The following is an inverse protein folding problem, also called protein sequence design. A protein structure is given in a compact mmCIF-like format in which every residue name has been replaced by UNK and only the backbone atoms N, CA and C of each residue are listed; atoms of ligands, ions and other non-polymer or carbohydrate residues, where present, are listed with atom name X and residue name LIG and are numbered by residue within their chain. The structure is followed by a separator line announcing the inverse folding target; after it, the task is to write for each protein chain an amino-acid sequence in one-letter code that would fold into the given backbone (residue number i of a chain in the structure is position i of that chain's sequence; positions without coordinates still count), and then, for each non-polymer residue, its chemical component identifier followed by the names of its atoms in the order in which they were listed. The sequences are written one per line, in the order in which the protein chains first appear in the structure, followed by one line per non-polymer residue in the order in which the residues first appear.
data_IF_561954381284
#
_entry.id   IF_561954381284
#
_cell.length_a   1.000
_cell.length_b   1.000
_cell.length_c   1.000
_cell.angle_alpha   90.00
_cell.angle_beta   90.00
_cell.angle_gamma   90.00
#
_symmetry.space_group_name_H-M   'P 1'
#
loop_
_entity.id
_entity.type
_entity.pdbx_description
1 polymer ?
#
# COMPACT_ATOMS: atom_id res chain seq x y z
N UNK A 1 -2.94 6.13 -17.65
CA UNK A 1 -3.83 7.79 -17.67
C UNK A 1 -4.18 6.94 -16.57
N UNK A 2 -4.36 7.86 -15.90
CA UNK A 2 -5.03 7.86 -14.21
C UNK A 2 -6.38 8.40 -14.13
N UNK A 3 -7.34 7.19 -13.51
CA UNK A 3 -9.14 7.16 -13.51
C UNK A 3 -9.32 8.04 -14.62
N UNK A 4 -8.48 7.78 -15.94
CA UNK A 4 -9.07 7.43 -17.22
C UNK A 4 -9.53 5.56 -17.96
N UNK A 5 -10.38 6.07 -19.03
CA UNK A 5 -10.24 4.89 -19.53
C UNK A 5 -8.90 4.36 -20.68
N UNK A 6 -8.40 3.01 -19.97
CA UNK A 6 -7.12 2.18 -20.44
C UNK A 6 -7.39 1.49 -21.45
N UNK A 7 -6.71 1.04 -22.75
CA UNK A 7 -6.68 0.65 -23.36
C UNK A 7 -4.88 -0.42 -23.54
N UNK A 8 -4.90 -0.87 -24.73
CA UNK A 8 -2.86 -1.95 -24.67
C UNK A 8 -2.19 -0.67 -24.67
N UNK A 9 -2.32 0.30 -25.82
CA UNK A 9 -1.19 1.55 -26.24
C UNK A 9 -0.86 1.92 -24.84
N UNK A 10 -1.89 2.40 -23.64
CA UNK A 10 -1.76 2.92 -22.43
C UNK A 10 -0.75 1.85 -21.14
N UNK A 11 -0.98 0.75 -21.70
CA UNK A 11 -0.06 0.11 -20.61
C UNK A 11 1.18 -0.44 -21.17
N UNK A 12 1.33 -0.47 -22.83
CA UNK A 12 2.56 -0.34 -23.38
C UNK A 12 3.56 1.05 -22.88
N UNK A 13 2.91 1.69 -22.92
CA UNK A 13 3.90 3.07 -22.63
C UNK A 13 4.02 3.42 -21.06
N UNK A 14 2.99 2.67 -19.92
CA UNK A 14 3.18 2.40 -18.92
C UNK A 14 4.86 1.63 -18.77
N UNK A 15 4.36 0.30 -19.80
CA UNK A 15 5.71 -0.86 -19.16
C UNK A 15 7.03 0.09 -19.56
N UNK A 16 7.17 0.52 -20.78
CA UNK A 16 7.94 1.19 -21.21
C UNK A 16 8.88 2.33 -20.36
N UNK A 17 7.86 3.17 -19.87
CA UNK A 17 8.32 4.63 -18.94
C UNK A 17 8.70 3.95 -17.29
N UNK A 18 8.35 2.46 -17.30
CA UNK A 18 8.26 1.98 -16.29
C UNK A 18 9.58 1.30 -16.05
N UNK A 19 10.09 0.65 -17.35
CA UNK A 19 11.25 0.25 -17.54
C UNK A 19 12.50 1.39 -17.67
N UNK A 20 12.17 2.56 -18.28
CA UNK A 20 12.96 3.22 -18.49
C UNK A 20 13.30 4.13 -17.04
N UNK A 21 12.48 3.98 -16.24
CA UNK A 21 12.56 4.69 -14.91
C UNK A 21 13.60 3.85 -13.82
N UNK A 22 13.02 2.38 -14.01
CA UNK A 22 13.95 1.31 -13.68
C UNK A 22 15.31 1.33 -13.94
N UNK A 23 15.86 1.65 -14.78
CA UNK A 23 16.61 2.38 -15.62
C UNK A 23 17.82 2.97 -14.60
N UNK A 24 17.35 4.48 -15.20
CA UNK A 24 16.98 5.57 -14.39
C UNK A 24 17.65 5.40 -12.78
N UNK A 25 16.66 4.59 -11.84
CA UNK A 25 16.95 4.39 -10.58
C UNK A 25 18.11 2.90 -10.38
N UNK A 26 18.46 2.45 -11.18
CA UNK A 26 19.51 1.28 -10.85
C UNK A 26 20.60 2.73 -11.64
N UNK A 27 20.67 3.24 -12.12
CA UNK A 27 22.21 4.45 -12.39
C UNK A 27 22.69 5.03 -11.47
N UNK A 28 21.28 5.74 -10.55
CA UNK A 28 21.07 6.46 -9.79
C UNK A 28 21.59 5.80 -8.22
N UNK A 29 21.53 4.59 -7.97
CA UNK A 29 21.59 4.09 -6.92
C UNK A 29 20.14 4.67 -5.66
N UNK A 30 19.18 4.44 -6.28
CA UNK A 30 18.00 4.93 -5.63
C UNK A 30 17.07 3.95 -6.38
N UNK A 31 15.96 4.26 -4.73
CA UNK A 31 14.81 2.99 -4.70
C UNK A 31 13.67 3.10 -5.31
N UNK A 32 12.82 2.64 -6.31
CA UNK A 32 11.86 2.67 -6.94
C UNK A 32 10.81 1.93 -6.31
N UNK A 33 10.15 2.54 -5.12
CA UNK A 33 8.75 1.25 -4.77
C UNK A 33 7.22 1.89 -5.19
N UNK A 34 7.18 0.92 -6.10
CA UNK A 34 5.76 1.05 -6.36
C UNK A 34 4.79 1.06 -5.16
N UNK A 35 3.54 2.04 -5.44
CA UNK A 35 1.73 1.70 -3.94
C UNK A 35 1.55 0.69 -5.07
N UNK A 36 0.84 -0.13 -3.82
CA UNK A 36 -0.20 -0.59 -4.27
C UNK A 36 -1.99 -0.11 -4.36
N UNK A 37 -1.97 0.46 -5.38
CA UNK A 37 -2.91 1.63 -5.61
C UNK A 37 -4.63 1.01 -5.40
N UNK A 38 -4.98 2.17 -5.36
CA UNK A 38 -7.02 2.46 -5.15
C UNK A 38 -7.30 2.10 -6.61
N UNK A 39 -6.77 1.07 -8.01
CA UNK A 39 -7.07 1.11 -9.45
C UNK A 39 -6.81 -0.34 -9.29
N UNK A 40 -7.49 -0.98 -10.39
CA UNK A 40 -7.71 -1.97 -10.67
C UNK A 40 -6.67 -3.15 -11.16
N UNK A 41 -5.68 -1.73 -11.78
CA UNK A 41 -4.54 -2.08 -12.29
C UNK A 41 -3.29 -2.49 -11.83
N UNK A 42 -3.22 -2.45 -10.43
CA UNK A 42 -1.89 -2.36 -9.40
C UNK A 42 -2.60 -2.54 -8.04
N UNK A 43 -3.71 -2.85 -7.92
CA UNK A 43 -4.39 -3.10 -6.55
C UNK A 43 -4.21 -4.03 -5.52
N UNK A 44 -2.58 -4.72 -6.16
CA UNK A 44 -2.48 -5.99 -5.28
C UNK A 44 -1.03 -6.54 -5.25
N UNK A 45 -0.14 -6.70 -4.69
CA UNK A 45 1.31 -7.01 -4.57
C UNK A 45 1.39 -8.36 -5.82
N UNK A 46 0.81 -9.06 -5.76
CA UNK A 46 0.62 -10.24 -6.73
C UNK A 46 0.45 -9.72 -8.08
N UNK A 47 -0.34 -8.47 -8.45
CA UNK A 47 -0.12 -7.58 -9.41
C UNK A 47 0.98 -7.28 -9.66
N UNK A 48 1.95 -6.63 -8.76
CA UNK A 48 3.51 -5.49 -8.95
C UNK A 48 4.35 -6.93 -9.17
N UNK A 49 3.53 -8.05 -8.29
CA UNK A 49 5.07 -9.10 -8.58
C UNK A 49 5.43 -9.48 -10.21
N UNK A 50 4.48 -9.60 -11.26
CA UNK A 50 4.94 -9.71 -12.19
C UNK A 50 5.09 -8.90 -12.81
N UNK A 51 5.45 -7.52 -12.54
CA UNK A 51 6.68 -6.38 -13.14
C UNK A 51 7.91 -6.39 -12.03
N UNK A 52 7.74 -6.64 -11.22
CA UNK A 52 9.12 -6.97 -10.51
C UNK A 52 9.98 -8.21 -11.57
N UNK A 53 9.00 -9.34 -11.76
CA UNK A 53 9.85 -10.60 -12.42
C UNK A 53 9.94 -10.06 -13.79
N UNK A 54 9.68 -9.16 -14.55
CA UNK A 54 9.55 -8.69 -15.75
C UNK A 54 11.03 -7.50 -15.79
N UNK A 55 11.04 -6.78 -14.76
CA UNK A 55 12.07 -5.81 -14.68
C UNK A 55 13.57 -6.36 -13.97
N UNK A 56 13.53 -7.30 -12.80
CA UNK A 56 14.61 -7.64 -12.53
C UNK A 56 15.36 -7.30 -11.71
N UNK A 57 14.87 -5.97 -10.89
CA UNK A 57 15.75 -4.92 -10.61
C UNK A 57 16.08 -5.16 -9.08
N UNK A 58 17.04 -4.85 -8.51
CA UNK A 58 16.99 -4.28 -7.05
C UNK A 58 16.46 -3.15 -6.61
N UNK A 59 16.40 -2.50 -7.49
CA UNK A 59 16.20 -0.85 -7.12
C UNK A 59 14.63 -0.93 -7.48
N UNK A 60 13.60 -1.72 -7.76
CA UNK A 60 12.55 -1.86 -7.95
C UNK A 60 11.82 -2.81 -6.60
N UNK A 61 11.17 -1.77 -6.37
CA UNK A 61 10.51 -2.72 -4.74
C UNK A 61 9.10 -2.29 -4.77
N UNK A 62 8.13 -2.60 -3.76
CA UNK A 62 6.88 -2.18 -3.69
C UNK A 62 6.88 -1.72 -2.33
N UNK A 63 5.83 -0.80 -2.09
CA UNK A 63 5.42 -0.13 -0.96
C UNK A 63 3.89 0.04 -0.66
N UNK A 64 3.39 -1.09 0.22
CA UNK A 64 2.15 -1.38 -0.12
C UNK A 64 1.17 -0.37 0.53
N UNK A 65 0.02 0.07 0.43
CA UNK A 65 -0.82 0.63 1.03
C UNK A 65 -1.65 -0.24 1.68
N UNK A 66 -1.99 -0.92 3.02
CA UNK A 66 -2.68 -2.08 3.46
C UNK A 66 -4.01 -1.52 3.35
N UNK A 67 -4.85 -0.42 2.92
CA UNK A 67 -5.95 0.18 2.80
C UNK A 67 -6.57 -0.45 1.15
N UNK A 68 -5.64 -0.22 0.32
CA UNK A 68 -5.93 0.06 -1.19
C UNK A 68 -5.72 -1.45 -1.34
N UNK A 69 -4.62 -2.01 -0.60
CA UNK A 69 -5.15 -3.69 -0.31
C UNK A 69 -5.94 -4.49 0.08
N UNK A 70 -6.52 -3.92 1.11
CA UNK A 70 -7.86 -4.40 2.03
C UNK A 70 -8.94 -4.62 1.13
N UNK A 71 -9.05 -3.25 0.39
CA UNK A 71 -10.31 -2.73 0.09
C UNK A 71 -11.34 -3.53 -1.43
N UNK A 72 -9.99 -4.25 -2.11
CA UNK A 72 -10.33 -5.37 -2.72
C UNK A 72 -10.51 -6.72 -3.06
N UNK A 73 -10.56 -7.19 -1.72
CA UNK A 73 -11.32 -7.95 -1.09
C UNK A 73 -10.19 -9.11 -1.37
N UNK A 74 -8.64 -8.84 -1.22
CA UNK A 74 -7.46 -9.62 -1.53
C UNK A 74 -6.98 -10.34 -0.32
N UNK A 75 -6.24 -11.60 0.28
CA UNK A 75 -5.62 -12.24 1.35
C UNK A 75 -4.37 -11.11 1.26
N UNK A 76 -4.46 -10.27 2.39
CA UNK A 76 -3.79 -9.31 2.87
C UNK A 76 -2.74 -10.21 3.39
N UNK A 77 -2.48 -11.11 4.43
CA UNK A 77 -1.51 -11.59 4.45
C UNK A 77 -0.83 -12.45 3.97
N UNK A 78 -1.48 -13.06 2.67
CA UNK A 78 -0.70 -14.12 1.50
C UNK A 78 0.00 -12.63 0.74
N UNK A 79 -0.71 -11.66 0.42
CA UNK A 79 -0.35 -10.72 -0.26
C UNK A 79 1.25 -10.11 0.21
N UNK A 80 1.22 -9.89 1.43
CA UNK A 80 2.24 -9.49 2.04
C UNK A 80 3.29 -9.93 2.21
N UNK A 81 3.02 -11.70 2.40
CA UNK A 81 3.81 -12.89 2.44
C UNK A 81 4.68 -12.71 1.53
N UNK A 82 3.77 -12.36 0.23
CA UNK A 82 4.37 -12.69 -1.14
C UNK A 82 5.11 -11.64 -1.52
N UNK A 83 5.52 -10.47 -0.72
CA UNK A 83 6.10 -9.26 -1.37
C UNK A 83 7.40 -9.17 -0.17
N UNK A 84 7.30 -9.64 0.78
CA UNK A 84 8.03 -9.37 2.47
C UNK A 84 9.26 -9.10 1.97
N UNK A 85 10.06 -9.75 1.06
CA UNK A 85 11.86 -9.34 0.68
C UNK A 85 11.83 -8.40 -0.45
N UNK A 86 10.40 -7.47 -0.42
CA UNK A 86 10.79 -6.37 -1.30
C UNK A 86 9.97 -5.51 -1.12
N UNK A 87 9.13 -5.67 0.06
CA UNK A 87 8.48 -4.17 0.70
C UNK A 87 9.38 -3.04 1.31
N UNK A 88 9.66 -2.32 0.55
CA UNK A 88 10.50 -0.88 1.26
C UNK A 88 9.93 -0.33 2.50
N UNK A 89 8.83 0.25 2.73
CA UNK A 89 7.89 0.89 3.61
C UNK A 89 6.14 0.11 3.44
N UNK A 90 5.74 0.71 4.19
CA UNK A 90 4.04 0.24 4.32
C UNK A 90 2.97 1.95 4.81
N UNK A 91 2.13 2.22 4.28
CA UNK A 91 1.50 3.22 4.02
C UNK A 91 -0.04 2.59 4.66
N UNK A 92 -0.50 3.19 5.96
CA UNK A 92 -1.18 3.20 6.84
C UNK A 92 -2.30 3.98 6.70
N UNK A 93 -3.83 3.50 6.25
CA UNK A 93 -5.13 4.10 6.12
C UNK A 93 -6.08 3.53 5.86
N UNK A 94 -7.08 3.97 6.64
CA UNK A 94 -8.02 3.14 6.31
C UNK A 94 -9.04 3.18 5.31
N UNK A 95 -10.24 2.29 4.48
CA UNK A 95 -10.43 2.39 3.47
C UNK A 95 -11.33 1.87 3.80
N UNK A 96 -13.06 1.88 2.64
CA UNK A 96 -14.10 1.10 2.41
C UNK A 96 -13.74 0.07 1.28
N UNK A 97 -14.38 -1.12 1.52
CA UNK A 97 -14.18 -2.09 0.45
C UNK A 97 -15.21 -2.06 -1.27
N UNK A 98 -14.67 -2.54 -2.04
CA UNK A 98 -14.87 -1.97 -3.58
C UNK A 98 -15.84 -3.32 -3.45
N UNK A 99 -17.23 -3.38 -3.72
CA UNK A 99 -18.89 -4.15 -3.61
C UNK A 99 -19.29 -4.06 -5.25
N UNK A 100 -20.51 -4.68 -5.79
CA UNK A 100 -21.25 -4.36 -6.42
C UNK A 100 -21.66 -2.74 -6.54
N UNK A 101 -22.53 -2.43 -5.27
CA UNK A 101 -23.31 -1.31 -4.77
C UNK A 101 -22.34 -0.03 -4.40
N UNK A 102 -20.46 -0.59 -4.20
CA UNK A 102 -19.93 0.44 -3.93
C UNK A 102 -18.43 0.87 -4.58
N UNK A 103 -18.04 1.97 -5.35
CA UNK A 103 -17.09 2.09 -5.75
C UNK A 103 -15.68 1.69 -4.79
N UNK A 104 -15.79 1.41 -3.65
CA UNK A 104 -15.25 1.94 -2.10
C UNK A 104 -14.49 2.96 -2.29
N UNK A 105 -14.54 3.29 -0.32
CA UNK A 105 -13.19 4.52 -0.29
C UNK A 105 -12.00 4.78 -0.03
N UNK A 106 -10.87 5.29 -0.75
CA UNK A 106 -9.73 4.92 -0.86
C UNK A 106 -9.32 6.46 0.12
N UNK A 107 -10.10 6.86 0.68
CA UNK A 107 -9.73 8.31 1.10
C UNK A 107 -10.68 8.75 2.32
N UNK A 108 -9.96 9.37 3.16
CA UNK A 108 -10.68 10.10 4.11
C UNK A 108 -11.91 9.64 5.02
N UNK A 109 -11.23 7.87 5.05
CA UNK A 109 -12.21 6.84 6.13
C UNK A 109 -11.15 7.16 7.27
N UNK A 110 -11.92 7.22 8.60
CA UNK A 110 -11.34 7.22 9.98
C UNK A 110 -11.25 5.98 10.67
N UNK A 111 -9.85 5.60 10.85
CA UNK A 111 -9.37 4.74 11.42
C UNK A 111 -10.20 3.70 12.24
N UNK A 112 -10.29 2.80 11.93
CA UNK A 112 -11.32 1.85 12.59
C UNK A 112 -12.76 2.01 12.01
N UNK A 113 -13.03 2.96 11.12
CA UNK A 113 -14.24 2.85 10.42
C UNK A 113 -14.40 1.74 9.38
N UNK A 114 -13.52 1.37 8.64
CA UNK A 114 -13.28 1.15 7.14
C UNK A 114 -13.07 -0.25 7.30
N UNK A 115 -12.15 -1.34 6.45
CA UNK A 115 -12.42 -2.81 6.34
C UNK A 115 -11.16 -2.94 6.67
N UNK A 116 -10.05 -2.26 6.83
CA UNK A 116 -8.56 -3.19 7.24
C UNK A 116 -8.21 -4.09 8.84
N UNK A 117 -8.08 -5.39 8.62
CA UNK A 117 -8.22 -5.91 9.61
C UNK A 117 -6.38 -5.15 10.42
N UNK A 118 -6.17 -4.02 10.78
CA UNK A 118 -4.88 -3.55 11.26
C UNK A 118 -3.86 -4.55 12.32
N UNK A 119 -4.43 -5.74 12.81
CA UNK A 119 -4.51 -6.40 14.03
C UNK A 119 -3.68 -7.63 13.43
N UNK A 120 -4.68 -8.37 12.49
CA UNK A 120 -4.27 -9.31 11.26
C UNK A 120 -2.60 -8.56 10.56
N UNK A 121 -2.56 -7.50 10.19
CA UNK A 121 -1.42 -7.11 9.23
C UNK A 121 -0.73 -7.17 10.15
N UNK A 122 -0.74 -6.15 11.25
CA UNK A 122 0.45 -6.47 12.31
C UNK A 122 1.32 -7.39 13.31
N UNK A 123 0.17 -8.70 12.87
CA UNK A 123 0.47 -10.14 13.11
C UNK A 123 1.35 -10.69 11.90
N UNK A 124 0.88 -10.62 10.89
CA UNK A 124 1.15 -11.53 9.92
C UNK A 124 3.07 -10.35 9.99
N UNK A 125 2.91 -9.20 9.72
CA UNK A 125 4.22 -8.58 9.51
C UNK A 125 5.71 -8.93 10.83
N UNK A 126 4.94 -9.12 11.90
CA UNK A 126 5.47 -9.98 13.12
C UNK A 126 5.94 -11.13 12.88
N UNK A 127 5.18 -11.79 12.08
CA UNK A 127 5.72 -13.60 12.07
C UNK A 127 6.63 -13.45 10.60
N UNK A 128 6.28 -12.62 9.92
CA UNK A 128 6.95 -13.02 8.72
C UNK A 128 8.51 -11.79 8.97
N UNK A 129 8.87 -11.51 10.27
CA UNK A 129 9.90 -10.42 10.40
C UNK A 129 9.98 -9.19 10.16
N UNK A 130 9.40 -8.10 9.59
CA UNK A 130 9.10 -7.48 8.97
C UNK A 130 10.10 -6.54 9.89
N UNK A 131 10.97 -5.28 9.37
CA UNK A 131 11.42 -4.08 9.75
C UNK A 131 11.69 -3.01 9.56
N UNK A 132 10.88 -2.78 8.36
CA UNK A 132 10.82 -1.28 7.85
C UNK A 132 9.74 -0.25 8.67
N UNK A 133 9.60 0.78 7.72
CA UNK A 133 8.53 1.90 8.46
C UNK A 133 7.11 1.64 8.07
N UNK A 134 6.62 2.47 8.50
CA UNK A 134 5.05 2.27 8.87
C UNK A 134 5.06 4.25 8.27
N UNK A 135 4.05 4.03 7.41
CA UNK A 135 3.56 6.04 7.13
C UNK A 135 2.21 5.73 7.10
N UNK A 136 1.46 6.64 8.30
CA UNK A 136 0.04 7.23 8.45
C UNK A 136 -0.29 8.03 7.13
N UNK A 137 -1.44 7.72 6.88
CA UNK A 137 -1.20 8.79 5.55
C UNK A 137 -2.98 8.62 5.84
N UNK A 138 -3.14 10.28 6.09
CA UNK A 138 -4.24 11.02 6.03
C UNK A 138 -4.34 12.52 5.89
N UNK A 139 -5.48 12.76 5.42
CA UNK A 139 -5.63 14.39 5.10
C UNK A 139 -6.59 15.31 5.97
N UNK A 140 -5.48 16.14 6.57
CA UNK A 140 -6.31 17.17 7.92
C UNK A 140 -6.68 18.05 7.68
N UNK A 141 -6.25 18.31 6.36
CA UNK A 141 -6.27 19.89 5.99
C UNK A 141 -7.65 20.68 6.52
N UNK A 142 -8.93 19.90 6.46
CA UNK A 142 -10.29 20.26 6.70
C UNK A 142 -10.46 19.64 8.17
N UNK A 143 -9.65 19.46 8.93
CA UNK A 143 -9.87 19.35 10.42
C UNK A 143 -9.97 20.29 11.43
N UNK A 144 -10.73 20.56 11.86
CA UNK A 144 -10.78 21.78 13.56
C UNK A 144 -9.59 21.65 14.13
N UNK A 145 -8.99 20.56 14.19
CA UNK A 145 -8.10 20.32 14.96
C UNK A 145 -6.96 19.52 14.57
N UNK A 146 -6.18 19.88 13.42
CA UNK A 146 -5.40 18.59 12.49
C UNK A 146 -4.24 17.87 13.52
N UNK A 147 -3.92 18.65 14.60
CA UNK A 147 -2.89 17.95 15.41
C UNK A 147 -3.34 17.06 16.31
N UNK A 148 -4.57 17.90 16.55
CA UNK A 148 -5.30 16.25 17.52
C UNK A 148 -5.56 14.92 16.90
N UNK A 149 -6.52 15.53 15.73
CA UNK A 149 -6.33 13.83 14.48
C UNK A 149 -5.34 13.15 14.63
N UNK A 150 -4.28 13.86 14.17
CA UNK A 150 -2.80 12.76 13.79
C UNK A 150 -2.03 12.25 15.53
N UNK A 151 -2.42 12.82 16.24
CA UNK A 151 -2.30 12.57 17.76
C UNK A 151 -3.33 10.64 18.03
N UNK A 152 -4.48 11.16 18.00
CA UNK A 152 -5.25 10.20 17.80
C UNK A 152 -5.32 9.26 16.54
N UNK A 153 -5.08 9.22 15.99
CA UNK A 153 -4.66 8.35 14.75
C UNK A 153 -3.50 7.32 14.98
N UNK A 154 -2.36 8.16 15.52
CA UNK A 154 -0.71 7.09 16.06
C UNK A 154 -1.69 6.83 17.08
N UNK A 155 -2.27 7.31 18.08
CA UNK A 155 -1.95 6.48 19.15
C UNK A 155 -3.10 5.00 18.91
N UNK A 156 -3.77 5.22 18.14
CA UNK A 156 -4.71 4.00 17.84
C UNK A 156 -4.13 2.88 17.00
N UNK A 157 -3.32 3.44 16.03
CA UNK A 157 -2.27 2.63 15.56
C UNK A 157 -1.61 1.75 16.34
N UNK A 158 -1.13 2.51 16.99
CA UNK A 158 0.07 1.71 18.36
C UNK A 158 -0.44 1.05 19.36
N UNK A 159 -1.86 0.95 19.82
CA UNK A 159 -2.78 0.41 20.23
C UNK A 159 -2.98 -1.20 19.37
N UNK A 160 -3.19 -0.65 18.00
CA UNK A 160 -3.16 -2.14 17.39
C UNK A 160 -2.36 -3.10 16.98
N UNK A 161 -0.73 -2.31 16.82
CA UNK A 161 0.45 -2.58 17.40
C UNK A 161 0.88 -3.64 18.49
N UNK A 162 0.08 -3.04 19.60
CA UNK A 162 0.70 -3.81 20.85
C UNK A 162 -0.44 -5.26 20.85
N UNK A 163 -1.62 -5.09 20.22
CA UNK A 163 -2.59 -5.89 20.56
C UNK A 163 -2.11 -6.68 19.45
N UNK A 164 -1.13 -6.97 18.49
CA UNK A 164 -0.62 -7.81 17.54
C UNK A 164 0.70 -8.55 18.18
N UNK A 165 1.35 -8.08 18.81
CA UNK A 165 2.48 -7.85 19.44
C UNK A 165 3.45 -7.58 19.21
N UNK A 166 3.43 -6.55 18.01
CA UNK A 166 4.16 -5.85 17.25
C UNK A 166 4.36 -4.57 17.89
N UNK A 167 5.73 -4.59 18.81
CA UNK A 167 6.38 -4.16 19.32
C UNK A 167 7.04 -2.77 18.63
N UNK A 168 6.86 -1.82 19.26
CA UNK A 168 6.99 -0.24 18.64
C UNK A 168 8.19 0.06 19.02
#
# INVERSE_FOLDING_TARGET
VYYEDHDEGTQQRFAEGLAWAVEQAAASQVMLAVEIMDTAFMNSISKWKKWDEMLASPWFTVYPDVGNLSAWGNDVPAELKLGIDRIAAIHLKDTQPVTEQSPGQFRDVPFGEGCVDFVGIFKTLHELNYRGSFLIEMWTEKAKEPVLEIIQARRWIEARMQEAGFIC
#
